data_IF_656921458572
#
_entry.id   IF_656921458572
#
_cell.length_a   1.000
_cell.length_b   1.000
_cell.length_c   1.000
_cell.angle_alpha   90.00
_cell.angle_beta   90.00
_cell.angle_gamma   90.00
#
_symmetry.space_group_name_H-M   'P 1'
#
loop_
_entity.id
_entity.type
_entity.pdbx_description
1 polymer ?
#
# COMPACT_ATOMS: atom_id res chain seq x y z
N UNK A 1 -7.82 -13.58 0.72
CA UNK A 1 -8.46 -12.77 0.76
C UNK A 1 -9.43 -12.15 1.88
N UNK A 2 -10.14 -13.30 2.30
CA UNK A 2 -11.29 -12.82 3.48
C UNK A 2 -10.80 -12.48 4.41
N UNK A 3 -9.63 -12.78 5.36
CA UNK A 3 -8.99 -11.86 6.19
C UNK A 3 -8.43 -10.65 5.79
N UNK A 4 -8.49 -9.88 5.18
CA UNK A 4 -8.16 -8.42 4.29
C UNK A 4 -9.53 -7.97 3.98
N UNK A 5 -10.13 -8.06 3.61
CA UNK A 5 -11.58 -7.59 3.81
C UNK A 5 -12.12 -7.70 4.88
N UNK A 6 -12.02 -8.69 6.11
CA UNK A 6 -12.31 -8.51 7.67
C UNK A 6 -11.59 -7.24 8.19
N UNK A 7 -10.33 -7.20 7.96
CA UNK A 7 -9.68 -6.13 8.65
C UNK A 7 -9.84 -4.44 7.98
N UNK A 8 -10.58 -4.61 6.82
CA UNK A 8 -11.08 -2.98 6.25
C UNK A 8 -12.08 -2.79 7.14
N UNK A 9 -13.06 -4.04 7.30
CA UNK A 9 -14.20 -3.55 8.01
C UNK A 9 -14.05 -3.17 9.41
N UNK A 10 -12.84 -4.29 10.14
CA UNK A 10 -12.85 -3.97 11.19
C UNK A 10 -11.66 -2.98 11.54
N UNK A 11 -11.12 -2.11 10.61
CA UNK A 11 -10.71 -0.78 10.94
C UNK A 11 -11.53 0.35 10.43
N UNK A 12 -12.62 0.26 9.84
CA UNK A 12 -13.62 1.86 10.03
C UNK A 12 -14.18 1.37 11.45
N UNK A 13 -14.61 0.14 12.43
CA UNK A 13 -15.61 0.07 13.42
C UNK A 13 -14.28 1.00 14.28
N UNK A 14 -12.96 1.11 13.91
CA UNK A 14 -11.80 1.55 15.26
C UNK A 14 -11.28 2.87 14.34
N UNK A 15 -12.11 3.31 13.64
CA UNK A 15 -11.81 4.90 13.06
C UNK A 15 -10.55 5.09 11.98
N UNK A 16 -10.22 3.76 11.52
CA UNK A 16 -9.22 3.71 10.77
C UNK A 16 -10.48 3.72 9.08
N UNK A 17 -9.23 3.86 7.90
CA UNK A 17 -9.91 3.49 6.65
C UNK A 17 -10.15 2.42 6.60
N UNK A 18 -11.17 2.43 5.08
CA UNK A 18 -11.63 0.80 4.58
C UNK A 18 -10.47 -0.20 4.24
N UNK A 19 -9.81 -0.26 4.54
CA UNK A 19 -8.34 -1.02 3.70
C UNK A 19 -7.95 -1.78 4.85
N UNK A 20 -7.81 -3.21 4.36
CA UNK A 20 -6.88 -4.57 4.84
C UNK A 20 -5.66 -5.00 4.14
N UNK A 21 -4.88 -5.54 4.29
CA UNK A 21 -3.60 -5.99 3.51
C UNK A 21 -3.06 -7.08 4.80
N UNK A 22 -2.95 -8.17 3.95
CA UNK A 22 -2.59 -9.77 4.39
C UNK A 22 -1.41 -10.47 3.76
N UNK A 23 0.09 -10.37 4.24
CA UNK A 23 0.70 -10.75 3.32
C UNK A 23 1.39 -12.38 3.58
N UNK A 24 1.07 -13.41 3.01
CA UNK A 24 1.55 -14.73 3.17
C UNK A 24 2.42 -15.59 2.17
N UNK A 25 2.56 -16.93 2.72
CA UNK A 25 3.90 -17.63 2.36
C UNK A 25 3.64 -19.11 2.21
N UNK A 26 3.27 -19.79 1.52
CA UNK A 26 3.26 -20.98 1.32
C UNK A 26 1.51 -21.01 1.92
N UNK A 27 0.53 -20.85 2.28
CA UNK A 27 -0.55 -20.52 2.68
C UNK A 27 -0.47 -20.07 4.26
N UNK A 28 0.50 -19.64 4.61
CA UNK A 28 0.83 -19.23 6.25
C UNK A 28 0.16 -17.63 5.86
N UNK A 29 -0.13 -17.29 7.23
CA UNK A 29 -0.05 -16.11 7.55
C UNK A 29 0.94 -15.52 7.73
N UNK A 30 2.06 -14.68 7.52
CA UNK A 30 2.90 -13.91 8.09
C UNK A 30 3.19 -12.37 8.55
N UNK A 31 2.03 -11.64 8.18
CA UNK A 31 1.66 -10.76 8.36
C UNK A 31 0.39 -10.12 7.70
N UNK A 32 0.00 -9.11 9.13
CA UNK A 32 -1.73 -8.89 8.30
C UNK A 32 -1.81 -7.66 9.30
N UNK A 33 -2.66 -6.10 8.47
CA UNK A 33 -2.21 -5.11 8.93
C UNK A 33 -3.85 -4.09 8.38
N UNK A 34 -4.29 -2.98 8.99
CA UNK A 34 -5.29 -1.92 8.64
C UNK A 34 -4.79 -0.82 8.33
N UNK A 35 -5.57 -0.10 7.63
CA UNK A 35 -5.04 1.24 7.24
C UNK A 35 -5.49 2.12 8.42
N UNK A 36 -4.13 2.67 9.09
CA UNK A 36 -3.69 3.37 10.33
C UNK A 36 -3.62 4.96 10.21
N UNK A 37 -3.49 5.77 9.20
CA UNK A 37 -3.37 7.05 8.76
C UNK A 37 -3.71 8.28 9.36
N UNK A 38 -5.18 7.77 9.67
CA UNK A 38 -6.00 8.67 10.82
C UNK A 38 -5.63 8.44 12.16
N UNK A 39 -5.43 7.01 12.87
CA UNK A 39 -5.13 6.73 14.33
C UNK A 39 -3.38 7.33 14.92
N UNK A 40 -2.38 7.07 13.86
CA UNK A 40 -1.14 7.24 13.58
C UNK A 40 -0.77 8.54 13.21
N UNK A 41 -1.17 9.52 12.71
CA UNK A 41 -1.53 10.87 12.01
C UNK A 41 -0.15 10.61 10.87
N UNK A 42 -0.42 9.74 10.11
CA UNK A 42 1.21 9.00 9.68
C UNK A 42 0.09 8.89 7.93
N UNK A 43 0.67 9.67 7.08
CA UNK A 43 -0.49 9.82 5.88
C UNK A 43 0.36 8.19 4.93
N UNK A 44 1.06 7.63 5.24
CA UNK A 44 1.89 6.54 4.16
C UNK A 44 1.65 5.12 5.27
N UNK A 45 0.90 5.38 6.73
CA UNK A 45 0.56 4.12 7.07
C UNK A 45 -0.80 3.44 6.65
N UNK A 46 -0.56 3.01 4.98
CA UNK A 46 -1.69 2.47 4.37
C UNK A 46 -1.88 0.94 4.95
N UNK A 47 -2.57 0.16 4.70
CA UNK A 47 -2.09 -1.09 5.52
C UNK A 47 -1.41 -2.19 4.70
N UNK A 48 -1.07 -1.83 3.37
CA UNK A 48 -0.29 -2.56 2.50
C UNK A 48 1.12 -2.47 3.25
N UNK A 49 1.61 -0.81 3.01
CA UNK A 49 2.87 -0.97 3.82
C UNK A 49 3.03 -0.89 5.16
N UNK A 50 1.98 -1.23 5.77
CA UNK A 50 1.98 -1.50 7.35
C UNK A 50 2.53 -3.27 7.25
N UNK A 51 1.57 -3.72 6.73
CA UNK A 51 1.98 -5.39 6.17
C UNK A 51 3.21 -5.62 5.75
N UNK A 52 3.62 -4.61 4.51
CA UNK A 52 4.95 -5.14 4.40
C UNK A 52 6.37 -4.85 5.68
N UNK A 53 5.81 -3.61 6.23
CA UNK A 53 7.04 -3.73 7.47
C UNK A 53 7.09 -4.73 8.37
N UNK A 54 5.90 -5.45 9.02
CA UNK A 54 5.41 -6.37 10.09
C UNK A 54 6.23 -7.79 9.43
N UNK A 55 5.82 -7.73 8.03
CA UNK A 55 6.27 -9.32 7.79
C UNK A 55 7.99 -8.98 7.46
N UNK A 56 8.43 -7.96 7.13
CA UNK A 56 10.11 -7.50 6.85
C UNK A 56 10.72 -8.00 8.60
N UNK A 57 10.01 -6.98 9.31
CA UNK A 57 10.20 -7.09 10.78
C UNK A 57 10.47 -8.52 11.46
N UNK A 58 9.61 -9.10 11.15
CA UNK A 58 8.86 -10.65 11.58
C UNK A 58 9.65 -12.10 10.66
N UNK A 59 10.14 -11.73 9.81
CA UNK A 59 11.03 -12.56 8.67
C UNK A 59 12.43 -12.04 8.65
N UNK A 60 12.73 -10.87 9.67
CA UNK A 60 14.37 -10.24 9.81
C UNK A 60 14.80 -9.80 8.63
N UNK A 61 14.10 -9.56 7.09
CA UNK A 61 14.71 -9.26 6.24
C UNK A 61 13.76 -7.65 4.71
N UNK A 62 14.70 -7.74 4.10
CA UNK A 62 13.75 -6.49 3.34
C UNK A 62 13.10 -7.23 1.88
N UNK A 63 13.46 -8.33 1.76
CA UNK A 63 13.40 -9.37 0.88
C UNK A 63 12.17 -10.04 0.83
N UNK A 64 11.14 -10.03 0.38
CA UNK A 64 9.78 -10.56 0.99
C UNK A 64 9.31 -11.76 -0.26
N UNK A 65 10.47 -12.15 -1.30
CA UNK A 65 10.43 -12.99 -2.36
C UNK A 65 9.93 -14.16 -1.73
N UNK A 66 9.03 -15.09 -2.34
CA UNK A 66 8.27 -16.38 -2.09
C UNK A 66 6.96 -15.57 -1.10
N UNK A 67 6.69 -14.39 -0.80
CA UNK A 67 5.19 -14.41 -0.63
C UNK A 67 4.84 -13.71 -1.39
N UNK A 68 2.97 -13.43 -0.91
CA UNK A 68 2.00 -13.18 -1.43
C UNK A 68 1.34 -12.06 -1.08
N UNK A 69 0.87 -10.64 -1.20
CA UNK A 69 -0.08 -9.92 -0.65
C UNK A 69 -1.20 -10.19 -1.41
N UNK A 70 -2.30 -10.28 -0.28
CA UNK A 70 -3.73 -9.35 -0.44
C UNK A 70 -4.41 -8.63 0.03
N UNK A 71 -5.24 -7.82 -0.75
CA UNK A 71 -5.41 -6.68 -0.39
C UNK A 71 -6.81 -6.54 -0.36
N UNK A 72 -7.84 -5.56 0.09
CA UNK A 72 -9.43 -5.21 0.55
C UNK A 72 -9.29 -4.12 -1.02
N UNK A 73 -8.75 -3.75 -1.33
CA UNK A 73 -8.55 -2.58 -2.36
C UNK A 73 -7.15 -2.84 -3.32
N UNK A 74 -7.58 -2.60 -4.50
CA UNK A 74 -6.22 -2.26 -5.61
C UNK A 74 -5.09 -1.08 -4.87
N UNK A 75 -3.78 -1.45 -4.85
CA UNK A 75 -2.70 -0.98 -4.13
C UNK A 75 -3.11 0.41 -4.81
N UNK A 76 -2.98 1.84 -4.56
CA UNK A 76 -2.15 2.71 -4.46
C UNK A 76 -1.13 2.88 -4.72
N UNK A 77 -0.45 4.14 -5.87
CA UNK A 77 0.88 3.84 -6.44
C UNK A 77 1.99 4.23 -5.33
N UNK A 78 1.57 4.58 -4.09
CA UNK A 78 2.21 4.37 -3.14
C UNK A 78 2.58 3.04 -2.49
N UNK A 79 1.66 1.97 -2.36
CA UNK A 79 1.85 1.13 -2.13
C UNK A 79 2.09 0.39 -2.93
N UNK A 80 1.71 0.37 -4.33
CA UNK A 80 2.41 -0.73 -5.52
C UNK A 80 4.11 -0.64 -5.84
N UNK A 81 4.76 0.71 -5.14
CA UNK A 81 6.11 1.30 -5.24
C UNK A 81 6.47 0.64 -4.13
N UNK A 82 5.85 0.02 -2.98
CA UNK A 82 6.35 -0.45 -1.74
C UNK A 82 6.23 -2.02 -2.10
N UNK A 83 5.33 -2.72 -3.04
CA UNK A 83 5.41 -4.09 -2.82
C UNK A 83 6.38 -4.52 -3.68
N UNK A 84 7.07 -3.78 -4.81
CA UNK A 84 7.82 -4.04 -6.05
C UNK A 84 9.02 -3.68 -5.14
N UNK A 85 9.47 -2.76 -4.13
CA UNK A 85 10.67 -2.75 -3.45
C UNK A 85 10.94 -4.05 -2.38
N UNK A 86 9.71 -4.57 -1.78
CA UNK A 86 9.75 -5.49 -1.27
C UNK A 86 9.96 -7.30 -1.56
N UNK A 87 9.56 -6.95 -3.03
CA UNK A 87 10.07 -8.12 -3.96
C UNK A 87 8.67 -8.98 -3.37
N UNK A 88 7.31 -8.61 -3.89
CA UNK A 88 6.23 -9.71 -3.35
C UNK A 88 6.04 -10.27 -4.67
N UNK A 89 5.57 -11.59 -4.38
CA UNK A 89 5.48 -12.58 -6.28
C UNK A 89 4.23 -11.85 -6.84
N UNK A 90 3.18 -12.13 -5.92
CA UNK A 90 1.90 -11.75 -6.78
C UNK A 90 1.11 -10.59 -5.39
N UNK A 91 0.46 -10.20 -6.15
CA UNK A 91 -0.55 -9.26 -5.19
C UNK A 91 -2.57 -9.59 -5.87
N UNK A 92 -3.21 -9.53 -5.14
CA UNK A 92 -4.65 -9.63 -5.01
C UNK A 92 -5.34 -8.80 -4.49
N UNK A 93 -6.00 -8.26 -5.56
CA UNK A 93 -7.48 -7.64 -4.44
C UNK A 93 -8.55 -7.78 -4.95
N UNK A 94 -9.35 -6.90 -4.09
CA UNK A 94 -10.96 -7.39 -3.83
C UNK A 94 -11.22 -6.49 -4.86
N UNK A 95 -11.90 -4.86 -4.05
CA UNK A 95 -12.13 -4.27 -5.02
C UNK A 95 -10.94 -3.18 -5.92
N UNK A 96 -11.51 -2.53 -7.07
CA UNK A 96 -10.50 -2.11 -7.86
C UNK A 96 -10.39 -0.44 -7.77
N UNK A 97 -9.70 0.11 -7.81
CA UNK A 97 -9.54 1.59 -7.10
C UNK A 97 -11.19 2.56 -8.09
N UNK A 98 -11.84 2.29 -8.96
CA UNK A 98 -12.89 2.73 -9.28
C UNK A 98 -13.98 2.54 -8.27
N UNK A 99 -14.17 1.32 -7.53
CA UNK A 99 -14.99 0.98 -6.23
C UNK A 99 -14.62 2.32 -5.11
N UNK A 100 -12.85 2.49 -4.68
CA UNK A 100 -12.33 3.11 -3.83
C UNK A 100 -12.56 4.77 -4.52
N UNK A 101 -12.81 5.34 -5.30
CA UNK A 101 -13.19 6.33 -5.68
C UNK A 101 -14.85 7.14 -5.67
N UNK A 102 -15.70 5.89 -5.56
CA UNK A 102 -16.98 6.06 -5.71
C UNK A 102 -17.30 6.41 -4.11
N UNK A 103 -16.09 6.03 -2.93
CA UNK A 103 -16.51 5.91 -1.43
C UNK A 103 -15.76 7.56 -1.01
N UNK A 104 -14.88 7.87 -1.91
CA UNK A 104 -13.88 9.53 -1.82
C UNK A 104 -12.53 9.21 -1.66
N UNK A 105 -11.89 8.07 -2.15
CA UNK A 105 -10.70 7.65 -1.85
C UNK A 105 -10.19 7.60 -3.34
N UNK A 106 -9.53 8.84 -3.96
CA UNK A 106 -9.10 9.52 -5.16
C UNK A 106 -7.78 9.25 -5.13
N UNK A 107 -7.10 8.40 -5.28
CA UNK A 107 -5.90 8.05 -6.03
C UNK A 107 -5.71 7.87 -7.24
N UNK A 108 -6.63 7.75 -8.36
CA UNK A 108 -6.14 7.94 -9.93
C UNK A 108 -5.51 9.39 -9.80
N UNK A 109 -5.72 10.47 -9.58
CA UNK A 109 -4.96 11.76 -9.72
C UNK A 109 -3.31 11.49 -9.69
N UNK A 110 -3.09 10.45 -8.10
CA UNK A 110 -1.96 9.99 -8.31
C UNK A 110 -0.94 9.03 -9.23
N UNK A 111 -1.99 8.47 -10.04
CA UNK A 111 -1.37 7.52 -11.19
C UNK A 111 -1.39 8.44 -12.27
N UNK A 112 -1.80 9.60 -12.35
CA UNK A 112 -1.94 10.73 -14.14
C UNK A 112 -0.60 11.44 -13.87
N UNK A 113 -0.51 12.13 -12.33
CA UNK A 113 0.87 12.59 -11.93
C UNK A 113 2.38 11.88 -12.43
N UNK A 114 2.17 10.42 -11.79
CA UNK A 114 3.15 9.73 -12.17
C UNK A 114 3.45 9.19 -13.56
N UNK A 115 2.02 9.57 -14.54
CA UNK A 115 2.62 9.15 -15.88
C UNK A 115 2.74 10.63 -16.63
N UNK A 116 3.00 11.75 -15.75
CA UNK A 116 3.52 12.86 -16.65
C UNK A 116 5.35 13.19 -16.30
N UNK A 117 5.78 13.99 -17.14
CA UNK A 117 7.27 14.19 -16.73
C UNK A 117 7.06 15.23 -15.87
N UNK A 118 8.30 15.22 -15.41
CA UNK A 118 8.44 15.95 -13.96
C UNK A 118 7.93 17.31 -14.26
N UNK A 119 8.10 18.31 -15.09
CA UNK A 119 8.19 19.35 -15.50
C UNK A 119 6.78 19.95 -15.72
N UNK A 120 6.00 18.76 -16.33
CA UNK A 120 4.66 18.86 -16.50
C UNK A 120 3.57 18.32 -14.94
N UNK A 121 4.07 18.01 -14.20
CA UNK A 121 3.41 17.75 -12.48
C UNK A 121 2.83 18.84 -11.70
N UNK A 122 1.80 18.35 -11.24
CA UNK A 122 1.26 19.84 -10.27
C UNK A 122 2.56 20.14 -8.88
N UNK A 123 3.20 18.99 -8.23
CA UNK A 123 4.41 19.30 -7.60
C UNK A 123 5.55 20.23 -8.53
N UNK A 124 6.08 21.02 -8.20
CA UNK A 124 7.48 21.43 -8.47
C UNK A 124 8.63 20.54 -8.14
N UNK A 125 9.56 19.99 -9.30
CA UNK A 125 10.39 19.38 -9.15
C UNK A 125 11.66 19.68 -9.90
N UNK A 126 12.47 20.07 -8.94
CA UNK A 126 13.95 20.53 -9.59
C UNK A 126 15.09 19.72 -9.27
N UNK A 127 15.77 19.80 -10.08
CA UNK A 127 17.38 19.39 -10.08
C UNK A 127 18.17 20.05 -9.10
N UNK A 128 18.47 19.70 -8.23
CA UNK A 128 19.59 20.87 -7.51
C UNK A 128 20.43 20.12 -7.36
N UNK A 129 22.11 20.75 -7.22
CA UNK A 129 23.09 20.31 -6.94
C UNK A 129 23.58 18.94 -8.02
N UNK A 130 23.55 18.64 -8.85
CA UNK A 130 23.51 17.26 -9.42
C UNK A 130 25.12 17.04 -9.82
N UNK A 131 25.70 17.97 -9.49
CA UNK A 131 27.42 17.48 -9.32
C UNK A 131 28.24 17.39 -8.60
N UNK A 132 27.06 17.55 -7.19
CA UNK A 132 27.38 17.19 -5.88
C UNK A 132 27.66 15.57 -5.31
N UNK A 133 26.02 15.05 -5.81
CA UNK A 133 25.53 13.75 -5.77
C UNK A 133 25.91 12.39 -6.77
#
# INVERSE_FOLDING_TARGET
MRRAIALSEESVKNGGGPFGAVIARKGEIIAEAANRVTLDHDPTAHAEVSAIRLASSKLGTFNLSGCDIYTSCEPCPMCLGAIYWARLDNVYYANNREDAANIGFDDDFIYHEMALKPSERSKNMELLLPNEA
#
